data_IF_609704249272
#
_entry.id   IF_609704249272
#
_cell.length_a   1.000
_cell.length_b   1.000
_cell.length_c   1.000
_cell.angle_alpha   90.00
_cell.angle_beta   90.00
_cell.angle_gamma   90.00
#
_symmetry.space_group_name_H-M   'P 1'
#
loop_
_entity.id
_entity.type
_entity.pdbx_description
1 polymer ?
#
# COMPACT_ATOMS: atom_id res chain seq x y z
N UNK A 1 -18.79 6.79 -12.99
CA UNK A 1 -18.36 4.77 -13.08
C UNK A 1 -17.48 4.83 -12.35
N UNK A 2 -17.39 3.76 -11.61
CA UNK A 2 -15.54 3.35 -10.87
C UNK A 2 -14.97 2.46 -12.06
N UNK A 3 -13.60 3.04 -12.43
CA UNK A 3 -12.88 2.66 -13.83
C UNK A 3 -12.73 1.40 -13.17
N UNK A 4 -12.72 0.28 -13.61
CA UNK A 4 -11.86 -0.78 -13.10
C UNK A 4 -10.46 -0.82 -13.50
N UNK A 5 -9.98 -1.25 -12.10
CA UNK A 5 -8.45 -1.32 -12.33
C UNK A 5 -7.77 -1.67 -13.41
N UNK A 6 -6.91 -1.83 -14.04
CA UNK A 6 -6.38 -2.22 -16.02
C UNK A 6 -5.73 -3.55 -15.43
N UNK A 7 -5.56 -4.61 -16.17
CA UNK A 7 -4.67 -5.32 -16.02
C UNK A 7 -2.96 -5.61 -15.70
N UNK A 8 -2.62 -3.89 -16.25
CA UNK A 8 -1.02 -3.68 -16.39
C UNK A 8 -0.79 -3.34 -15.01
N UNK A 9 -1.75 -2.50 -14.06
CA UNK A 9 -2.13 -1.55 -13.24
C UNK A 9 -1.87 -3.11 -11.83
N UNK A 10 -2.86 -3.98 -12.31
CA UNK A 10 -2.92 -5.36 -10.85
C UNK A 10 -1.35 -6.15 -11.13
N UNK A 11 -0.97 -5.99 -12.49
CA UNK A 11 0.17 -7.10 -12.84
C UNK A 11 1.34 -6.29 -12.00
N UNK A 12 1.63 -4.77 -12.09
CA UNK A 12 2.08 -4.04 -11.63
C UNK A 12 2.60 -3.54 -9.85
N UNK A 13 0.93 -3.28 -9.21
CA UNK A 13 0.95 -3.72 -7.99
C UNK A 13 1.34 -5.43 -7.50
N UNK A 14 0.93 -6.34 -7.96
CA UNK A 14 1.27 -7.62 -7.70
C UNK A 14 2.72 -7.74 -8.05
N UNK A 15 3.88 -7.47 -8.64
CA UNK A 15 5.15 -7.32 -8.61
C UNK A 15 6.06 -6.81 -8.02
N UNK A 16 5.58 -5.43 -7.38
CA UNK A 16 6.17 -4.59 -6.69
C UNK A 16 5.99 -5.63 -5.13
N UNK A 17 5.12 -6.25 -4.71
CA UNK A 17 4.66 -6.84 -3.86
C UNK A 17 5.52 -7.75 -3.67
N UNK A 18 5.21 -9.21 -4.37
CA UNK A 18 6.02 -10.02 -4.27
C UNK A 18 7.62 -10.03 -4.65
N UNK A 19 8.27 -9.03 -5.11
CA UNK A 19 9.50 -8.38 -5.09
C UNK A 19 9.98 -7.93 -3.87
N UNK A 20 9.07 -7.03 -3.03
CA UNK A 20 9.82 -6.67 -2.01
C UNK A 20 9.16 -7.12 -0.32
N UNK A 21 8.37 -7.94 -0.58
CA UNK A 21 7.49 -8.71 0.46
C UNK A 21 7.84 -10.13 0.53
N UNK A 22 8.64 -10.62 1.56
CA UNK A 22 8.33 -11.48 2.04
C UNK A 22 7.03 -12.48 2.33
N UNK A 23 7.58 -14.11 2.31
CA UNK A 23 5.92 -14.59 2.06
C UNK A 23 5.40 -14.50 3.74
N UNK A 24 5.89 -14.30 4.77
CA UNK A 24 5.56 -13.96 5.94
C UNK A 24 5.05 -12.25 5.98
N UNK A 25 5.97 -11.54 5.26
CA UNK A 25 4.71 -10.09 5.26
C UNK A 25 3.38 -10.34 4.49
N UNK A 26 3.39 -11.13 3.77
CA UNK A 26 2.57 -10.95 2.86
C UNK A 26 1.50 -12.08 3.66
N UNK A 27 1.61 -12.79 4.46
CA UNK A 27 0.32 -13.49 5.33
C UNK A 27 0.13 -12.38 6.21
N UNK A 28 0.96 -11.73 6.74
CA UNK A 28 0.41 -10.39 8.14
C UNK A 28 -0.53 -9.45 7.28
N UNK A 29 -0.18 -9.16 6.11
CA UNK A 29 -0.88 -8.26 5.31
C UNK A 29 -2.17 -9.12 4.94
N UNK A 30 -2.27 -10.01 4.62
CA UNK A 30 -3.58 -10.67 4.33
C UNK A 30 -4.59 -11.11 5.68
N UNK A 31 -3.96 -11.33 6.92
CA UNK A 31 -4.14 -11.74 8.26
C UNK A 31 -5.29 -10.43 8.98
N UNK A 32 -4.31 -9.13 8.54
CA UNK A 32 -4.57 -7.46 8.72
C UNK A 32 -5.65 -7.36 7.79
N UNK A 33 -5.87 -7.60 6.76
CA UNK A 33 -7.18 -7.73 5.78
C UNK A 33 -8.42 -8.50 6.33
N UNK A 34 -7.84 -9.62 6.80
CA UNK A 34 -9.32 -10.51 7.24
C UNK A 34 -10.12 -9.87 7.70
N UNK A 35 -11.37 -10.03 7.98
CA UNK A 35 -12.69 -9.44 8.62
C UNK A 35 -12.87 -8.12 8.83
N UNK A 36 -11.91 -7.32 7.87
CA UNK A 36 -11.88 -6.16 7.66
C UNK A 36 -10.87 -5.28 8.34
N UNK A 37 -10.24 -4.04 7.50
CA UNK A 37 -8.70 -3.33 8.17
C UNK A 37 -9.92 -2.14 9.19
N UNK A 38 -9.59 -2.41 9.95
CA UNK A 38 -9.81 -1.72 11.37
C UNK A 38 -8.66 -0.05 11.87
N UNK A 39 -9.13 1.02 11.91
CA UNK A 39 -7.54 1.81 12.02
C UNK A 39 -6.30 1.57 12.19
N UNK A 40 -6.13 0.71 13.59
CA UNK A 40 -5.05 0.25 13.84
C UNK A 40 -4.56 -0.65 13.00
N UNK A 41 -5.43 -1.44 12.21
CA UNK A 41 -4.92 -2.80 11.36
C UNK A 41 -4.31 -1.83 10.02
N UNK A 42 -4.70 -0.76 9.12
CA UNK A 42 -4.65 0.17 9.01
C UNK A 42 -3.31 0.69 8.67
N UNK A 43 -2.86 1.64 9.92
CA UNK A 43 -1.45 1.93 10.45
C UNK A 43 -0.28 0.85 10.48
N UNK A 44 -0.70 -0.65 10.51
CA UNK A 44 0.17 -1.38 10.68
C UNK A 44 0.75 -1.95 9.52
N UNK A 45 -0.59 -2.18 8.50
CA UNK A 45 -0.43 -2.22 7.26
C UNK A 45 0.41 -1.50 6.70
N UNK A 46 0.11 -0.05 6.85
CA UNK A 46 0.82 1.22 6.51
C UNK A 46 2.60 0.86 6.41
N UNK A 47 2.82 0.64 8.03
CA UNK A 47 4.12 0.51 8.39
C UNK A 47 4.75 -0.42 7.60
N UNK A 48 4.25 -1.76 7.47
CA UNK A 48 5.14 -2.67 6.41
C UNK A 48 5.37 -2.31 5.44
N UNK A 49 4.32 -1.89 4.76
CA UNK A 49 4.80 -1.35 3.32
C UNK A 49 5.71 -0.49 3.05
N UNK A 50 5.56 0.67 3.84
CA UNK A 50 6.81 1.71 4.15
C UNK A 50 8.32 1.38 4.10
N UNK A 51 7.63 0.41 5.31
CA UNK A 51 9.45 -0.16 5.55
C UNK A 51 10.37 -1.17 4.48
N UNK A 52 9.31 -1.57 3.47
CA UNK A 52 9.70 -2.88 2.75
C UNK A 52 9.73 -2.27 1.17
N UNK A 53 8.51 -1.02 1.17
CA UNK A 53 9.11 -0.38 -0.66
C UNK A 53 10.05 1.15 -0.60
N UNK A 54 10.58 0.80 -1.72
CA UNK A 54 11.74 2.21 -1.51
C UNK A 54 10.35 3.48 -2.20
N UNK A 55 10.64 4.26 -1.53
CA UNK A 55 10.13 5.49 -1.66
C UNK A 55 9.47 5.36 -3.33
N UNK A 56 9.68 5.01 -4.54
CA UNK A 56 9.62 5.17 -5.76
C UNK A 56 8.23 4.00 -5.87
N UNK A 57 8.51 2.99 -5.17
CA UNK A 57 7.65 1.73 -5.62
C UNK A 57 6.41 2.16 -4.30
N UNK A 58 6.95 3.14 -3.52
CA UNK A 58 5.25 3.40 -2.82
C UNK A 58 4.70 4.29 -3.34
N UNK A 59 5.09 5.42 -4.14
CA UNK A 59 4.48 7.01 -4.52
C UNK A 59 3.60 5.99 -5.98
N UNK A 60 4.51 4.96 -6.67
CA UNK A 60 3.71 4.27 -7.66
C UNK A 60 2.75 3.50 -7.30
N UNK A 61 2.61 3.29 -6.11
CA UNK A 61 1.03 2.19 -6.00
C UNK A 61 0.07 3.28 -5.10
N UNK A 62 0.96 4.40 -4.72
CA UNK A 62 -0.28 5.48 -4.29
C UNK A 62 -0.69 6.48 -5.91
N UNK A 63 0.07 6.39 -6.84
CA UNK A 63 -0.64 6.69 -8.09
C UNK A 63 -1.71 5.77 -8.56
N UNK A 64 -1.41 4.98 -8.44
CA UNK A 64 -2.60 3.97 -8.65
C UNK A 64 -3.77 4.56 -8.34
N UNK A 65 -3.43 3.62 -6.62
CA UNK A 65 -4.59 4.16 -5.80
C UNK A 65 -5.22 5.23 -5.79
N UNK A 66 -4.63 6.34 -5.88
CA UNK A 66 -5.24 7.75 -5.94
C UNK A 66 -6.04 8.21 -7.69
N UNK A 67 -5.82 7.33 -8.65
CA UNK A 67 -6.88 7.45 -10.29
C UNK A 67 -8.01 6.63 -9.41
N UNK A 68 -8.22 5.67 -8.39
CA UNK A 68 -9.57 4.71 -8.15
C UNK A 68 -10.06 5.19 -6.97
N UNK A 69 -9.34 6.86 -6.75
CA UNK A 69 -10.18 7.05 -5.41
C UNK A 69 -9.75 6.60 -3.97
N UNK A 70 -8.95 5.58 -4.37
CA UNK A 70 -8.45 4.69 -2.64
C UNK A 70 -7.50 4.91 -2.06
N UNK A 71 -6.70 6.81 -2.52
CA UNK A 71 -5.40 6.87 -1.54
C UNK A 71 -6.09 8.79 -1.89
N UNK A 72 -5.63 9.59 -1.03
CA UNK A 72 -5.24 11.34 -1.28
C UNK A 72 -4.28 11.76 -1.96
N UNK A 73 -3.19 10.46 -2.41
CA UNK A 73 -1.99 10.76 -3.15
C UNK A 73 -1.06 11.21 -2.14
N UNK A 74 -0.59 10.93 -0.76
CA UNK A 74 0.06 11.21 -0.29
C UNK A 74 1.34 10.72 -0.28
N UNK A 75 2.98 12.03 -0.43
CA UNK A 75 3.84 10.65 -1.31
C UNK A 75 4.39 9.67 0.00
N UNK A 76 5.62 9.37 -0.19
CA UNK A 76 6.36 8.32 0.84
C UNK A 76 6.84 9.32 1.78
N UNK A 77 7.43 10.57 1.33
CA UNK A 77 7.90 11.51 2.14
C UNK A 77 6.69 12.29 3.09
N UNK A 78 5.93 12.81 3.00
CA UNK A 78 4.74 13.15 3.38
C UNK A 78 3.85 11.82 4.70
N UNK A 79 3.68 10.79 4.09
CA UNK A 79 3.68 9.33 4.27
C UNK A 79 4.23 8.97 5.84
N UNK A 80 5.91 9.09 5.95
CA UNK A 80 6.46 8.99 6.64
C UNK A 80 6.31 9.99 7.95
N UNK A 81 6.54 11.60 7.19
CA UNK A 81 6.58 12.37 8.51
C UNK A 81 5.35 12.52 9.26
N UNK A 82 3.67 11.90 8.57
CA UNK A 82 2.75 11.88 9.17
C UNK A 82 2.98 10.81 10.24
N UNK A 83 3.66 9.69 10.04
CA UNK A 83 3.89 8.72 11.01
C UNK A 83 4.77 8.71 12.08
N UNK A 84 5.89 10.15 12.08
CA UNK A 84 6.71 10.53 13.09
C UNK A 84 5.95 11.62 13.60
N UNK A 85 4.40 11.90 13.44
CA UNK A 85 4.06 13.41 14.66
C UNK A 85 3.08 12.87 15.02
N UNK A 86 2.39 11.44 14.54
CA UNK A 86 1.25 10.88 15.73
C UNK A 86 2.02 9.60 16.92
#
# INVERSE_FOLDING_TARGET
>A
MKEDISFSEKTKVMTVMLKRLSVDDIKTLQQLASGGLSLEKKKEAKAIILEKLSEKEYDELIEIAKKYGLSQGKSYEDSQQEDLTN
#
